data_IF_946538269544
#
_entry.id   IF_946538269544
#
_cell.length_a   1.000
_cell.length_b   1.000
_cell.length_c   1.000
_cell.angle_alpha   90.00
_cell.angle_beta   90.00
_cell.angle_gamma   90.00
#
_symmetry.space_group_name_H-M   'P 1'
#
loop_
_entity.id
_entity.type
_entity.pdbx_description
1 polymer ?
#
# COMPACT_ATOMS: atom_id res chain seq x y z
N UNK A 1 -14.28 5.05 -17.04
CA UNK A 1 -15.20 6.53 -16.85
C UNK A 1 -16.29 6.19 -16.56
N UNK A 2 -17.62 6.15 -16.17
CA UNK A 2 -18.78 5.77 -16.01
C UNK A 2 -19.81 7.07 -16.25
N UNK A 3 -20.29 7.55 -17.03
CA UNK A 3 -21.21 8.73 -17.73
C UNK A 3 -22.13 8.66 -16.78
N UNK A 4 -21.68 9.88 -15.73
CA UNK A 4 -22.81 10.43 -15.39
C UNK A 4 -22.60 11.18 -13.86
N UNK A 5 -20.94 11.58 -13.71
CA UNK A 5 -20.98 12.41 -12.40
C UNK A 5 -21.41 13.48 -12.53
N UNK A 6 -22.20 14.29 -12.21
CA UNK A 6 -22.77 15.39 -11.74
C UNK A 6 -22.25 15.83 -11.12
N UNK A 7 -21.74 15.41 -9.65
CA UNK A 7 -21.56 15.53 -8.48
C UNK A 7 -20.77 17.35 -8.76
N UNK A 8 -20.70 18.09 -7.86
CA UNK A 8 -20.66 19.72 -8.13
C UNK A 8 -20.01 19.86 -6.40
N UNK A 9 -20.15 19.30 -5.78
CA UNK A 9 -19.58 19.25 -4.25
C UNK A 9 -19.16 17.26 -3.41
N UNK A 10 -18.35 17.33 -2.46
CA UNK A 10 -18.29 16.08 -2.04
C UNK A 10 -19.54 15.43 -1.44
N UNK A 11 -20.59 16.51 -0.97
CA UNK A 11 -21.55 16.08 -0.48
C UNK A 11 -23.04 15.40 -1.46
N UNK A 12 -22.28 15.92 -2.33
CA UNK A 12 -23.53 15.08 -3.85
C UNK A 12 -23.18 13.81 -3.64
N UNK A 13 -21.94 13.41 -2.79
CA UNK A 13 -21.19 11.86 -3.06
C UNK A 13 -21.33 11.08 -1.50
N UNK A 14 -22.07 12.00 -0.91
CA UNK A 14 -22.12 11.71 0.74
C UNK A 14 -22.65 9.89 1.01
N UNK A 15 -23.46 9.76 0.07
CA UNK A 15 -24.51 8.68 0.27
C UNK A 15 -23.52 6.93 -0.23
N UNK A 16 -22.20 7.35 -1.38
CA UNK A 16 -21.39 6.28 -1.60
C UNK A 16 -20.16 6.28 -0.72
N UNK A 17 -19.69 7.47 0.17
CA UNK A 17 -18.92 7.40 1.08
C UNK A 17 -19.16 6.66 2.09
N UNK A 18 -18.42 5.95 2.44
CA UNK A 18 -18.12 5.61 4.31
C UNK A 18 -18.21 6.99 5.08
N UNK A 19 -18.28 6.82 6.84
CA UNK A 19 -19.26 7.73 7.93
C UNK A 19 -17.56 8.31 7.77
N UNK A 20 -15.91 7.56 8.19
CA UNK A 20 -14.81 8.16 8.17
C UNK A 20 -14.17 8.80 7.16
N UNK A 21 -14.84 8.63 5.87
CA UNK A 21 -14.88 9.37 4.58
C UNK A 21 -15.29 10.86 4.74
N UNK A 22 -16.44 10.95 5.53
CA UNK A 22 -17.11 11.78 5.32
C UNK A 22 -16.97 12.91 6.46
N UNK A 23 -16.30 12.09 7.55
CA UNK A 23 -15.63 13.24 8.49
C UNK A 23 -14.42 13.60 7.91
N UNK A 24 -13.57 12.95 7.89
CA UNK A 24 -12.15 13.79 7.55
C UNK A 24 -12.32 14.49 6.22
N UNK A 25 -13.48 14.42 5.05
CA UNK A 25 -13.85 15.79 4.18
C UNK A 25 -14.40 17.31 4.95
N UNK A 26 -15.12 16.81 5.95
CA UNK A 26 -15.50 18.07 6.59
C UNK A 26 -14.80 18.20 7.41
N UNK A 27 -13.34 17.60 8.45
CA UNK A 27 -12.38 18.08 8.47
C UNK A 27 -11.26 18.83 7.95
N UNK A 28 -11.64 18.92 6.69
CA UNK A 28 -10.62 19.20 5.68
C UNK A 28 -11.15 20.59 4.88
N UNK A 29 -12.43 20.74 5.18
CA UNK A 29 -13.05 22.64 4.82
C UNK A 29 -12.52 23.13 4.81
N UNK A 30 -11.54 23.13 6.32
CA UNK A 30 -11.14 24.68 6.72
C UNK A 30 -10.18 25.14 5.80
N UNK A 31 -9.44 24.02 5.12
CA UNK A 31 -8.02 23.88 4.75
C UNK A 31 -7.81 23.68 2.78
N UNK A 32 -8.61 23.33 2.20
CA UNK A 32 -9.20 22.36 1.30
C UNK A 32 -9.82 23.60 0.70
N UNK A 33 -9.90 23.84 -1.13
CA UNK A 33 -11.30 24.41 -1.88
C UNK A 33 -12.42 22.96 -1.94
N UNK A 34 -13.58 23.39 -2.21
CA UNK A 34 -14.60 22.61 -2.72
C UNK A 34 -14.31 21.73 -3.50
N UNK A 35 -13.50 22.46 -4.52
CA UNK A 35 -12.92 21.35 -5.75
C UNK A 35 -12.12 20.09 -5.45
N UNK A 36 -11.52 20.42 -4.24
CA UNK A 36 -9.97 19.60 -3.98
C UNK A 36 -10.85 18.32 -3.00
N UNK A 37 -11.57 18.96 -2.34
CA UNK A 37 -12.76 17.78 -1.48
C UNK A 37 -13.25 17.12 -2.33
N UNK A 38 -13.76 17.34 -3.70
CA UNK A 38 -14.49 16.82 -4.01
C UNK A 38 -13.43 15.56 -5.06
N UNK A 39 -12.35 16.31 -5.73
CA UNK A 39 -11.50 15.39 -6.56
C UNK A 39 -10.80 14.49 -5.20
N UNK A 40 -10.82 14.88 -3.57
CA UNK A 40 -10.66 13.51 -3.02
C UNK A 40 -11.56 12.77 -2.59
N UNK A 41 -12.57 12.73 -2.79
CA UNK A 41 -13.90 12.20 -2.47
C UNK A 41 -14.14 11.06 -3.45
N UNK A 42 -13.92 11.64 -4.83
CA UNK A 42 -13.36 10.72 -6.18
C UNK A 42 -12.44 9.59 -6.37
N UNK A 43 -11.52 10.12 -5.60
CA UNK A 43 -10.48 9.50 -5.06
C UNK A 43 -10.39 8.20 -4.04
N UNK A 44 -11.46 8.50 -3.59
CA UNK A 44 -11.48 7.30 -2.26
C UNK A 44 -12.52 6.05 -2.94
N UNK A 45 -13.33 6.94 -3.13
CA UNK A 45 -14.83 5.88 -4.22
C UNK A 45 -13.98 5.01 -5.38
N UNK A 46 -13.22 6.11 -5.93
CA UNK A 46 -12.20 4.69 -7.43
C UNK A 46 -11.54 4.02 -6.47
N UNK A 47 -10.91 4.52 -5.17
CA UNK A 47 -10.02 3.32 -4.48
C UNK A 47 -10.91 2.26 -3.92
N UNK A 48 -12.03 2.79 -3.26
CA UNK A 48 -13.16 1.86 -2.71
C UNK A 48 -13.46 0.58 -3.95
N UNK A 49 -13.89 1.10 -4.34
CA UNK A 49 -14.34 0.34 -6.04
C UNK A 49 -13.40 -0.75 -6.40
N UNK A 50 -12.20 -0.28 -6.43
CA UNK A 50 -11.17 -0.95 -7.22
C UNK A 50 -10.61 -2.34 -5.74
N UNK A 51 -10.69 -1.50 -4.71
CA UNK A 51 -10.75 -2.74 -3.52
C UNK A 51 -11.93 -3.53 -3.98
N UNK A 52 -12.83 -3.69 -4.16
CA UNK A 52 -14.07 -4.32 -3.98
C UNK A 52 -14.02 -5.20 -5.24
N UNK A 53 -13.54 -4.41 -6.46
CA UNK A 53 -13.51 -5.38 -7.61
C UNK A 53 -12.27 -6.86 -7.53
N UNK A 54 -11.51 -6.50 -6.61
CA UNK A 54 -10.16 -7.24 -6.56
C UNK A 54 -10.17 -7.90 -5.29
N UNK A 55 -11.40 -8.01 -4.69
CA UNK A 55 -11.36 -8.35 -3.47
C UNK A 55 -11.35 -10.22 -3.27
N UNK A 56 -11.72 -11.01 -4.38
CA UNK A 56 -11.80 -12.21 -4.64
C UNK A 56 -10.33 -12.74 -5.37
N UNK A 57 -9.33 -11.58 -5.25
CA UNK A 57 -7.58 -12.40 -5.99
C UNK A 57 -7.18 -12.69 -4.44
N UNK A 58 -6.79 -13.70 -4.81
CA UNK A 58 -6.03 -14.67 -3.58
C UNK A 58 -4.70 -13.75 -3.34
N UNK A 59 -4.40 -14.15 -2.27
CA UNK A 59 -3.02 -13.50 -1.93
C UNK A 59 -2.30 -14.84 -2.39
N UNK A 60 -0.66 -14.29 -2.23
CA UNK A 60 -0.22 -15.27 -3.31
C UNK A 60 0.54 -16.41 -2.07
N UNK A 61 0.84 -17.75 -2.45
CA UNK A 61 1.57 -18.09 -1.35
C UNK A 61 2.24 -17.85 -0.46
N UNK A 62 1.97 -18.09 0.82
CA UNK A 62 3.20 -17.81 1.86
C UNK A 62 3.24 -16.38 1.79
N UNK A 63 2.77 -15.41 1.16
CA UNK A 63 1.85 -14.09 1.71
C UNK A 63 1.84 -13.74 3.37
N UNK A 64 2.04 -13.43 4.15
CA UNK A 64 1.43 -12.95 5.62
C UNK A 64 0.52 -11.81 5.28
N UNK A 65 0.69 -11.00 4.59
CA UNK A 65 -0.08 -9.39 4.30
C UNK A 65 0.16 -9.12 3.12
N UNK A 66 -0.87 -8.47 2.75
CA UNK A 66 -0.81 -7.70 1.48
C UNK A 66 -1.52 -6.03 1.46
N UNK A 67 -1.00 -5.39 0.86
CA UNK A 67 -1.53 -4.01 0.78
C UNK A 67 -2.80 -3.76 -0.05
N UNK A 68 -3.11 -2.19 0.04
CA UNK A 68 -4.49 -2.48 -0.94
C UNK A 68 -3.92 -2.37 -2.37
N UNK A 69 -5.08 -3.18 -2.76
CA UNK A 69 -4.51 -2.39 -4.50
C UNK A 69 -4.14 -0.85 -5.14
N UNK A 70 -3.67 -0.78 -5.66
CA UNK A 70 -3.67 0.69 -6.26
C UNK A 70 -3.54 0.65 -7.72
N UNK A 71 -3.91 1.71 -8.48
CA UNK A 71 -3.71 1.47 -10.11
C UNK A 71 -2.41 2.84 -10.48
N UNK A 72 -1.29 2.17 -10.82
CA UNK A 72 -0.11 2.85 -10.97
C UNK A 72 0.11 2.05 -12.65
N UNK A 73 -0.06 2.10 -13.48
CA UNK A 73 -0.06 2.01 -15.11
C UNK A 73 -0.90 1.14 -15.84
N UNK A 74 -0.98 -0.06 -16.68
CA UNK A 74 -1.83 -0.45 -17.42
C UNK A 74 -2.88 -1.69 -16.34
N UNK A 75 -2.02 -2.27 -15.39
CA UNK A 75 -2.94 -2.94 -14.56
C UNK A 75 -2.80 -2.61 -12.81
N UNK A 76 -3.97 -3.12 -12.22
CA UNK A 76 -3.67 -2.63 -10.75
C UNK A 76 -2.98 -4.37 -10.42
N UNK A 77 -2.03 -2.90 -9.31
CA UNK A 77 -0.82 -3.96 -8.74
C UNK A 77 -1.59 -3.60 -6.97
N UNK A 78 -0.65 -4.60 -6.22
CA UNK A 78 -0.36 -4.85 -4.73
C UNK A 78 0.62 -5.50 -4.16
N UNK A 79 1.41 -4.71 -3.49
CA UNK A 79 2.66 -5.55 -2.63
C UNK A 79 2.00 -6.33 -2.08
N UNK A 80 2.58 -7.44 -1.66
CA UNK A 80 2.38 -9.14 -0.76
C UNK A 80 3.68 -9.33 -0.37
N UNK A 81 3.35 -9.66 1.13
CA UNK A 81 4.68 -9.25 1.92
C UNK A 81 4.99 -10.32 2.65
N UNK A 82 6.18 -11.05 2.76
CA UNK A 82 5.95 -12.30 3.72
C UNK A 82 6.61 -12.58 5.03
N UNK A 83 7.56 -11.82 5.39
CA UNK A 83 8.33 -11.68 6.80
C UNK A 83 8.78 -10.52 6.51
N UNK A 84 9.57 -9.71 8.03
CA UNK A 84 9.94 -8.56 8.16
C UNK A 84 10.93 -8.63 9.15
N UNK A 85 11.70 -8.21 9.56
CA UNK A 85 12.85 -8.23 10.55
C UNK A 85 13.44 -6.61 10.70
N UNK A 86 13.74 -6.18 11.85
CA UNK A 86 14.04 -5.07 12.72
C UNK A 86 15.27 -4.68 13.06
N UNK A 87 16.01 -3.80 12.38
CA UNK A 87 17.49 -3.76 12.71
C UNK A 87 17.35 -2.22 13.98
N UNK A 88 18.20 -1.81 14.75
CA UNK A 88 18.64 -0.41 15.45
C UNK A 88 18.54 0.42 14.34
N UNK A 89 17.75 0.98 13.43
CA UNK A 89 17.65 2.17 12.57
C UNK A 89 17.24 1.63 11.26
N UNK A 90 15.96 0.82 11.41
CA UNK A 90 15.11 0.40 9.98
C UNK A 90 14.58 -1.14 10.03
N UNK A 91 14.05 -1.60 9.11
CA UNK A 91 13.68 -3.15 8.65
C UNK A 91 14.22 -3.92 7.12
N UNK A 92 14.06 -4.62 7.25
CA UNK A 92 13.91 -5.32 6.23
C UNK A 92 13.24 -6.05 5.82
N UNK A 93 12.07 -6.20 5.17
CA UNK A 93 11.18 -6.86 4.54
C UNK A 93 11.42 -7.36 2.94
N UNK A 94 10.38 -9.00 3.03
CA UNK A 94 11.01 -9.40 1.98
C UNK A 94 9.19 -9.22 1.10
N UNK A 95 8.89 -8.98 -0.11
CA UNK A 95 7.71 -8.67 -1.16
C UNK A 95 7.88 -9.14 -2.41
N UNK A 96 6.42 -9.21 -2.91
CA UNK A 96 6.51 -8.89 -4.30
C UNK A 96 5.41 -8.27 -4.67
N UNK A 97 5.46 -8.33 -6.35
CA UNK A 97 4.40 -7.08 -6.42
C UNK A 97 3.21 -8.21 -7.28
N UNK A 98 1.92 -7.69 -7.08
CA UNK A 98 0.86 -9.15 -7.73
C UNK A 98 0.00 -8.21 -8.58
N UNK A 99 -0.11 -8.84 -9.89
CA UNK A 99 -1.00 -8.18 -10.92
C UNK A 99 -2.69 -8.39 -10.17
N UNK A 100 -3.68 -7.78 -11.42
CA UNK A 100 -5.25 -8.17 -10.57
C UNK A 100 -5.45 -9.17 -11.23
N UNK A 101 -4.79 -10.23 -12.60
CA UNK A 101 -4.86 -11.72 -12.93
C UNK A 101 -4.32 -12.58 -12.10
N UNK A 102 -3.62 -11.71 -11.08
CA UNK A 102 -3.16 -13.07 -9.45
C UNK A 102 -1.50 -13.18 -9.91
N UNK A 103 -1.18 -12.87 -11.21
CA UNK A 103 0.24 -13.37 -11.35
C UNK A 103 1.38 -12.55 -10.05
N UNK A 104 2.20 -12.72 -10.07
CA UNK A 104 3.16 -12.33 -9.04
C UNK A 104 4.46 -12.23 -9.69
N UNK A 105 5.33 -11.43 -9.61
CA UNK A 105 6.67 -10.78 -9.55
C UNK A 105 7.41 -11.67 -8.51
N UNK A 106 9.00 -11.65 -8.69
CA UNK A 106 9.63 -12.47 -8.20
C UNK A 106 9.53 -12.05 -6.16
N UNK A 107 9.76 -12.80 -5.27
CA UNK A 107 10.04 -12.05 -4.10
C UNK A 107 11.71 -11.38 -4.13
N UNK A 108 11.21 -10.10 -3.28
CA UNK A 108 12.81 -9.05 -3.32
C UNK A 108 12.82 -8.77 -1.92
N UNK A 109 13.82 -8.53 -1.18
CA UNK A 109 14.31 -8.02 -0.05
C UNK A 109 14.15 -6.35 -0.53
N UNK A 110 13.36 -5.16 0.30
CA UNK A 110 13.04 -4.20 0.65
C UNK A 110 14.05 -3.56 2.01
N UNK A 111 15.02 -2.83 1.93
CA UNK A 111 15.47 -2.37 3.24
C UNK A 111 14.97 -0.78 3.34
N UNK A 112 14.50 -0.44 4.46
CA UNK A 112 13.73 0.64 4.79
C UNK A 112 14.70 1.06 5.60
N UNK A 113 15.35 2.07 5.94
CA UNK A 113 16.21 2.84 6.83
C UNK A 113 15.46 4.32 7.27
N UNK A 114 15.60 4.36 8.97
CA UNK A 114 14.90 5.30 9.83
C UNK A 114 14.94 6.57 9.05
N UNK A 115 14.19 7.59 8.97
CA UNK A 115 14.83 9.05 9.00
C UNK A 115 15.51 9.55 10.16
N UNK A 116 17.01 9.97 9.56
CA UNK A 116 17.81 10.07 10.54
C UNK A 116 18.86 9.61 10.78
N UNK A 117 18.60 8.10 10.09
CA UNK A 117 20.20 7.35 10.44
C UNK A 117 21.18 7.99 9.42
N UNK A 118 22.18 8.49 9.78
CA UNK A 118 22.92 9.01 8.90
C UNK A 118 24.31 7.92 9.30
N UNK A 119 24.45 7.46 10.14
CA UNK A 119 25.64 6.30 9.86
C UNK A 119 25.46 5.07 10.86
N UNK A 120 25.61 4.14 11.00
CA UNK A 120 25.63 2.72 11.48
C UNK A 120 26.78 2.23 12.48
N UNK A 121 26.81 2.00 13.78
CA UNK A 121 27.66 1.65 14.76
C UNK A 121 27.68 0.56 14.27
N UNK A 122 28.73 -0.86 14.51
CA UNK A 122 29.54 -2.13 14.35
C UNK A 122 27.93 -3.25 15.14
N UNK A 123 27.19 -2.83 16.06
CA UNK A 123 26.09 -3.82 16.40
C UNK A 123 24.98 -3.70 15.13
N UNK A 124 24.54 -2.12 14.74
CA UNK A 124 23.14 -2.18 13.76
C UNK A 124 23.78 -2.65 12.44
N UNK A 125 24.91 -2.55 12.63
CA UNK A 125 25.36 -2.97 10.87
C UNK A 125 25.40 -5.02 10.80
N UNK A 126 25.97 -5.25 12.01
CA UNK A 126 25.86 -6.85 12.44
C UNK A 126 24.36 -7.31 12.15
N UNK A 127 23.46 -6.16 12.89
CA UNK A 127 21.80 -6.49 12.89
C UNK A 127 21.58 -6.84 11.62
N UNK A 128 21.92 -5.57 10.64
CA UNK A 128 21.32 -5.48 9.49
C UNK A 128 22.16 -6.61 8.67
N UNK A 129 23.35 -7.06 8.73
CA UNK A 129 23.40 -8.31 8.28
C UNK A 129 23.06 -9.38 8.65
N UNK A 130 22.52 -9.69 9.68
CA UNK A 130 21.93 -11.17 10.01
C UNK A 130 20.24 -10.57 9.59
N UNK A 131 19.66 -9.53 9.24
CA UNK A 131 18.42 -9.42 8.94
C UNK A 131 18.25 -9.68 7.34
N UNK A 132 19.51 -9.26 6.50
CA UNK A 132 19.61 -9.40 4.81
C UNK A 132 19.88 -11.16 4.86
N UNK A 133 20.39 -11.62 5.55
CA UNK A 133 21.07 -12.76 5.29
C UNK A 133 19.34 -13.87 5.77
N UNK A 134 18.64 -13.60 6.59
CA UNK A 134 17.39 -14.01 7.12
C UNK A 134 16.47 -13.78 5.87
N UNK A 135 16.81 -12.63 5.04
CA UNK A 135 15.67 -12.53 4.29
C UNK A 135 16.20 -13.00 2.78
N UNK A 136 17.77 -13.22 2.69
CA UNK A 136 17.51 -14.24 1.48
C UNK A 136 17.04 -16.03 1.62
N UNK A 137 17.17 -16.35 2.75
CA UNK A 137 16.79 -17.76 3.10
C UNK A 137 15.44 -17.67 3.04
N UNK A 138 14.67 -16.66 3.58
CA UNK A 138 13.27 -16.10 3.31
C UNK A 138 12.61 -16.43 2.05
N UNK A 139 13.86 -15.52 0.98
CA UNK A 139 13.46 -15.64 -0.64
C UNK A 139 13.75 -17.14 -1.33
N UNK A 140 14.62 -18.17 -0.87
CA UNK A 140 15.32 -19.07 -1.31
C UNK A 140 14.31 -20.29 -1.17
N UNK A 141 13.52 -20.59 0.02
CA UNK A 141 12.43 -20.54 0.54
C UNK A 141 11.63 -20.85 -0.13
N UNK A 142 11.02 -20.19 -1.09
CA UNK A 142 10.07 -19.50 -1.66
C UNK A 142 9.88 -19.89 -2.93
N UNK A 143 10.37 -21.00 -3.60
CA UNK A 143 10.17 -21.51 -4.98
C UNK A 143 9.36 -22.88 -4.62
#
# INVERSE_FOLDING_TARGET
MNSNDTAATWQDLADQLTAEQRERLAANAAHLTDAELLAMARHWLDFDKLQTELAGVPAPAGAVRCSSWFRDGDQPTRAAYKQRWIFGGGSVEVSCDQTADGATGPWRAEVAVDQGLVDMNAAQARQLAAALTAAADAMDGAR
#
